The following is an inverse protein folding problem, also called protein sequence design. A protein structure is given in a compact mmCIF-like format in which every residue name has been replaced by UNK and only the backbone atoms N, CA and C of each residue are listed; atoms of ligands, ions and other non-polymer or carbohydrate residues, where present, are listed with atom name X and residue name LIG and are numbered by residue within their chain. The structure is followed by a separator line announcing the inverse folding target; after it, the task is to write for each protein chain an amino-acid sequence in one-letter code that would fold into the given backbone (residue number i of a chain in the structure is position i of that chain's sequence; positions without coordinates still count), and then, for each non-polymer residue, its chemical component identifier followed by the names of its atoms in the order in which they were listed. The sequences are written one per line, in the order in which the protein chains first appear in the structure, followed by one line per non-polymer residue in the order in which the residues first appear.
data_IF_125883108233
#
_entry.id   IF_125883108233
#
_cell.length_a   1.000
_cell.length_b   1.000
_cell.length_c   1.000
_cell.angle_alpha   90.00
_cell.angle_beta   90.00
_cell.angle_gamma   90.00
#
_symmetry.space_group_name_H-M   'P 1'
#
loop_
_entity.id
_entity.type
_entity.pdbx_description
1 polymer ?
2 non-polymer ?
3 water ?
#
# COMPACT_ATOMS: atom_id res chain seq x y z
N UNK A 1 -12.53 26.72 24.88
CA UNK A 1 -12.58 25.30 24.44
C UNK A 1 -11.70 25.10 23.19
N UNK A 2 -10.94 24.01 23.18
CA UNK A 2 -10.06 23.70 22.04
C UNK A 2 -9.77 22.21 21.97
N UNK A 3 -9.50 21.72 20.76
CA UNK A 3 -9.19 20.31 20.56
C UNK A 3 -7.82 19.99 21.13
N UNK A 4 -7.59 18.73 21.45
CA UNK A 4 -6.30 18.31 21.98
C UNK A 4 -5.25 18.47 20.87
N UNK A 5 -4.03 18.87 21.23
CA UNK A 5 -2.95 19.08 20.25
C UNK A 5 -2.57 17.88 19.39
N UNK A 6 -2.97 16.68 19.77
CA UNK A 6 -2.62 15.53 18.95
C UNK A 6 -3.35 15.60 17.62
N UNK A 7 -4.32 16.50 17.53
CA UNK A 7 -5.09 16.67 16.30
C UNK A 7 -4.30 17.41 15.23
N UNK A 8 -3.04 17.75 15.55
CA UNK A 8 -2.19 18.44 14.59
C UNK A 8 -1.86 17.46 13.46
N UNK A 9 -2.09 16.18 13.71
CA UNK A 9 -1.84 15.14 12.73
C UNK A 9 -2.95 15.12 11.68
N UNK A 10 -4.07 15.74 12.02
CA UNK A 10 -5.22 15.81 11.14
C UNK A 10 -5.03 16.91 10.10
N UNK A 14 -1.54 16.94 0.02
CA UNK A 14 -1.61 17.51 -1.35
C UNK A 14 -2.46 16.63 -2.27
N UNK A 15 -2.67 15.39 -1.86
CA UNK A 15 -3.44 14.44 -2.65
C UNK A 15 -4.84 14.96 -3.02
N UNK A 16 -5.68 15.30 -2.03
CA UNK A 16 -7.01 15.80 -2.34
C UNK A 16 -6.98 17.13 -3.08
N UNK A 17 -5.99 17.95 -2.73
CA UNK A 17 -5.83 19.27 -3.35
C UNK A 17 -5.49 19.17 -4.84
N UNK A 18 -4.68 18.19 -5.21
CA UNK A 18 -4.31 18.01 -6.61
C UNK A 18 -5.50 17.54 -7.42
N UNK A 19 -6.33 16.69 -6.82
CA UNK A 19 -7.52 16.18 -7.50
C UNK A 19 -8.54 17.31 -7.69
N UNK A 20 -8.60 18.20 -6.71
CA UNK A 20 -9.53 19.32 -6.80
C UNK A 20 -9.10 20.29 -7.88
N UNK A 21 -7.79 20.44 -8.03
CA UNK A 21 -7.24 21.35 -9.02
C UNK A 21 -7.41 20.74 -10.42
N UNK A 22 -7.34 19.41 -10.49
CA UNK A 22 -7.49 18.70 -11.75
C UNK A 22 -8.92 18.78 -12.26
N UNK A 23 -9.88 18.71 -11.34
CA UNK A 23 -11.28 18.78 -11.70
C UNK A 23 -11.61 20.15 -12.27
N UNK A 24 -11.09 21.20 -11.63
CA UNK A 24 -11.34 22.57 -12.09
C UNK A 24 -10.80 22.82 -13.50
N UNK A 25 -9.54 22.42 -13.73
CA UNK A 25 -8.89 22.63 -15.01
C UNK A 25 -9.17 21.56 -16.07
N UNK A 26 -9.97 20.56 -15.73
CA UNK A 26 -10.27 19.50 -16.67
C UNK A 26 -9.02 18.74 -17.11
N UNK A 27 -8.14 18.48 -16.15
CA UNK A 27 -6.89 17.76 -16.42
C UNK A 27 -7.05 16.26 -16.19
N UNK A 28 -6.27 15.46 -16.90
CA UNK A 28 -6.32 14.00 -16.72
C UNK A 28 -5.66 13.78 -15.37
N UNK A 29 -6.36 13.06 -14.49
CA UNK A 29 -5.84 12.83 -13.15
C UNK A 29 -5.04 11.54 -13.02
N UNK A 30 -3.72 11.65 -13.05
CA UNK A 30 -2.86 10.48 -12.89
C UNK A 30 -2.32 10.47 -11.46
N UNK A 31 -2.92 11.30 -10.61
CA UNK A 31 -2.50 11.38 -9.23
C UNK A 31 -3.33 10.49 -8.31
N UNK A 32 -4.56 10.18 -8.72
CA UNK A 32 -5.45 9.33 -7.91
C UNK A 32 -4.94 7.91 -7.79
N UNK A 33 -4.81 7.45 -6.55
CA UNK A 33 -4.32 6.10 -6.30
C UNK A 33 -5.36 5.00 -6.22
N UNK A 34 -6.36 5.02 -7.09
CA UNK A 34 -7.39 3.98 -7.12
C UNK A 34 -7.99 3.84 -8.52
N UNK A 35 -8.39 2.61 -8.89
CA UNK A 35 -8.97 2.25 -10.18
C UNK A 35 -10.15 3.10 -10.68
N UNK A 36 -10.15 3.39 -11.97
CA UNK A 36 -11.22 4.17 -12.59
C UNK A 36 -12.20 3.23 -13.28
N UNK A 37 -12.40 2.06 -12.69
CA UNK A 37 -13.31 1.05 -13.22
C UNK A 37 -13.93 0.31 -12.05
N UNK A 38 -15.03 -0.42 -12.29
CA UNK A 38 -15.68 -1.17 -11.22
C UNK A 38 -14.98 -2.50 -10.94
N UNK A 39 -15.31 -3.14 -9.80
CA UNK A 39 -14.69 -4.42 -9.47
C UNK A 39 -15.24 -5.54 -10.35
N UNK A 40 -14.61 -6.73 -10.32
CA UNK A 40 -15.08 -7.86 -11.14
C UNK A 40 -16.50 -8.28 -10.82
N UNK A 41 -17.22 -8.79 -11.82
CA UNK A 41 -18.60 -9.23 -11.62
C UNK A 41 -18.79 -10.28 -10.53
N UNK A 42 -17.85 -11.22 -10.40
CA UNK A 42 -18.02 -12.25 -9.38
C UNK A 42 -18.01 -11.70 -7.95
N UNK A 43 -17.40 -10.53 -7.75
CA UNK A 43 -17.39 -9.93 -6.42
C UNK A 43 -18.72 -9.24 -6.17
N UNK A 44 -19.19 -8.48 -7.16
CA UNK A 44 -20.46 -7.78 -7.05
C UNK A 44 -21.60 -8.76 -6.78
N UNK A 45 -21.61 -9.88 -7.49
CA UNK A 45 -22.63 -10.89 -7.30
C UNK A 45 -22.59 -11.51 -5.91
N UNK A 46 -21.39 -11.75 -5.39
CA UNK A 46 -21.24 -12.33 -4.07
C UNK A 46 -21.78 -11.40 -2.98
N UNK A 47 -21.53 -10.11 -3.13
CA UNK A 47 -22.01 -9.12 -2.16
C UNK A 47 -23.53 -9.05 -2.26
N UNK A 48 -24.01 -8.91 -3.49
CA UNK A 48 -25.44 -8.83 -3.77
C UNK A 48 -26.15 -10.00 -3.08
N UNK A 49 -25.54 -11.17 -3.15
CA UNK A 49 -26.09 -12.38 -2.56
C UNK A 49 -26.10 -12.34 -1.02
N UNK A 50 -25.12 -11.65 -0.44
CA UNK A 50 -25.04 -11.55 1.02
C UNK A 50 -26.03 -10.58 1.62
N UNK A 51 -26.41 -9.56 0.85
CA UNK A 51 -27.35 -8.55 1.33
C UNK A 51 -28.69 -9.19 1.69
N UNK A 52 -29.14 -8.93 2.91
CA UNK A 52 -30.42 -9.49 3.36
C UNK A 52 -30.25 -10.79 4.14
N UNK A 53 -29.03 -11.34 4.13
CA UNK A 53 -28.73 -12.58 4.84
C UNK A 53 -27.68 -12.37 5.92
N UNK A 54 -26.75 -11.46 5.67
CA UNK A 54 -25.67 -11.17 6.61
C UNK A 54 -25.49 -9.67 6.68
N UNK A 55 -26.37 -9.00 7.43
CA UNK A 55 -26.37 -7.56 7.55
C UNK A 55 -26.04 -7.03 8.95
N UNK A 56 -26.02 -7.92 9.94
CA UNK A 56 -25.74 -7.51 11.31
C UNK A 56 -24.27 -7.71 11.69
N UNK A 57 -23.91 -7.23 12.89
CA UNK A 57 -22.54 -7.33 13.40
C UNK A 57 -21.85 -8.66 13.20
N UNK A 58 -20.60 -8.60 12.74
CA UNK A 58 -19.78 -9.79 12.58
C UNK A 58 -18.82 -9.67 13.77
N UNK A 59 -18.19 -10.79 14.18
CA UNK A 59 -17.27 -10.72 15.32
C UNK A 59 -16.13 -9.76 14.99
N UNK A 60 -15.59 -9.06 16.00
CA UNK A 60 -14.49 -8.13 15.73
C UNK A 60 -13.34 -8.78 14.95
N UNK A 61 -13.00 -10.03 15.28
CA UNK A 61 -11.91 -10.72 14.59
C UNK A 61 -12.22 -10.98 13.11
N UNK A 62 -13.50 -10.94 12.77
CA UNK A 62 -13.92 -11.16 11.40
C UNK A 62 -14.90 -12.31 11.20
N UNK A 63 -15.64 -12.27 10.10
CA UNK A 63 -16.58 -13.34 9.76
C UNK A 63 -15.78 -14.62 9.64
N UNK A 64 -16.26 -15.72 10.24
CA UNK A 64 -15.53 -17.00 10.16
C UNK A 64 -15.13 -17.38 8.72
N UNK A 65 -16.06 -17.21 7.78
CA UNK A 65 -15.79 -17.57 6.39
C UNK A 65 -14.61 -16.80 5.79
N UNK A 66 -14.45 -15.54 6.18
CA UNK A 66 -13.36 -14.72 5.65
C UNK A 66 -12.04 -15.11 6.29
N UNK A 67 -12.06 -15.34 7.61
CA UNK A 67 -10.84 -15.72 8.30
C UNK A 67 -10.36 -17.07 7.75
N UNK A 68 -11.30 -17.96 7.50
CA UNK A 68 -10.96 -19.28 6.96
C UNK A 68 -10.38 -19.17 5.55
N UNK A 69 -11.02 -18.37 4.69
CA UNK A 69 -10.55 -18.19 3.32
C UNK A 69 -9.13 -17.61 3.28
N UNK A 70 -8.84 -16.68 4.19
CA UNK A 70 -7.52 -16.07 4.25
C UNK A 70 -6.48 -17.05 4.78
N UNK A 71 -6.86 -17.81 5.81
CA UNK A 71 -5.95 -18.78 6.40
C UNK A 71 -5.50 -19.79 5.35
N UNK A 72 -6.40 -20.19 4.48
CA UNK A 72 -6.09 -21.16 3.44
C UNK A 72 -5.00 -20.64 2.50
N UNK A 73 -5.13 -19.38 2.08
CA UNK A 73 -4.16 -18.77 1.18
C UNK A 73 -2.78 -18.60 1.79
N UNK A 74 -2.74 -18.20 3.05
CA UNK A 74 -1.49 -17.97 3.75
C UNK A 74 -0.93 -19.21 4.43
N UNK A 75 -1.65 -20.32 4.33
CA UNK A 75 -1.22 -21.56 4.94
C UNK A 75 -1.03 -21.43 6.45
N UNK A 76 -1.99 -20.79 7.10
CA UNK A 76 -1.94 -20.61 8.55
C UNK A 76 -3.30 -21.02 9.12
N UNK A 77 -3.44 -20.96 10.44
CA UNK A 77 -4.71 -21.31 11.05
C UNK A 77 -5.55 -20.03 11.16
N UNK A 78 -6.89 -20.18 11.17
CA UNK A 78 -7.81 -19.03 11.27
C UNK A 78 -7.50 -18.07 12.42
N UNK A 79 -7.04 -18.60 13.55
CA UNK A 79 -6.74 -17.77 14.71
C UNK A 79 -5.62 -16.76 14.46
N UNK A 80 -4.83 -16.96 13.42
CA UNK A 80 -3.75 -16.03 13.13
C UNK A 80 -4.22 -14.91 12.20
N UNK A 81 -5.52 -14.90 11.89
CA UNK A 81 -6.06 -13.87 11.00
C UNK A 81 -7.05 -12.95 11.70
N UNK A 82 -6.91 -11.66 11.48
CA UNK A 82 -7.82 -10.67 12.06
C UNK A 82 -8.23 -9.74 10.92
N UNK A 83 -9.54 -9.59 10.74
CA UNK A 83 -10.08 -8.75 9.69
C UNK A 83 -10.29 -7.32 10.19
N UNK A 84 -9.70 -6.36 9.48
CA UNK A 84 -9.80 -4.97 9.84
C UNK A 84 -10.62 -4.21 8.82
N UNK A 85 -10.96 -2.96 9.14
CA UNK A 85 -11.74 -2.12 8.24
C UNK A 85 -10.77 -1.44 7.27
N UNK A 86 -10.22 -2.24 6.37
CA UNK A 86 -9.24 -1.74 5.41
C UNK A 86 -7.85 -1.93 5.99
N UNK A 87 -6.82 -1.92 5.14
CA UNK A 87 -5.47 -2.07 5.64
C UNK A 87 -5.12 -0.83 6.45
N UNK A 88 -5.81 0.28 6.20
CA UNK A 88 -5.56 1.52 6.92
C UNK A 88 -5.75 1.28 8.41
N UNK A 89 -6.81 0.58 8.77
CA UNK A 89 -7.07 0.30 10.18
C UNK A 89 -6.06 -0.71 10.71
N UNK A 90 -5.67 -1.67 9.88
CA UNK A 90 -4.70 -2.68 10.30
C UNK A 90 -3.41 -1.99 10.74
N UNK A 91 -2.93 -1.06 9.92
CA UNK A 91 -1.70 -0.32 10.22
C UNK A 91 -1.85 0.54 11.47
N UNK A 92 -3.00 1.20 11.61
CA UNK A 92 -3.23 2.05 12.76
C UNK A 92 -3.20 1.23 14.04
N UNK A 93 -3.94 0.13 14.06
CA UNK A 93 -4.00 -0.72 15.24
C UNK A 93 -2.66 -1.42 15.54
N UNK A 94 -1.89 -1.75 14.50
CA UNK A 94 -0.61 -2.40 14.73
C UNK A 94 0.35 -1.47 15.46
N UNK A 95 0.43 -0.22 15.03
CA UNK A 95 1.32 0.73 15.69
C UNK A 95 0.85 1.01 17.12
N UNK A 96 -0.47 1.13 17.30
CA UNK A 96 -1.02 1.39 18.63
C UNK A 96 -0.72 0.23 19.59
N UNK A 97 -0.64 -0.98 19.04
CA UNK A 97 -0.39 -2.16 19.86
C UNK A 97 1.09 -2.53 20.05
N UNK A 98 1.95 -2.04 19.18
CA UNK A 98 3.37 -2.39 19.26
C UNK A 98 4.33 -1.36 19.85
N UNK A 99 4.06 -0.08 19.64
CA UNK A 99 4.96 0.94 20.15
C UNK A 99 4.25 2.04 20.92
N UNK A 100 5.05 2.82 21.65
CA UNK A 100 4.51 3.92 22.43
C UNK A 100 5.62 4.87 22.85
N UNK A 101 5.33 5.79 23.79
CA UNK A 101 6.34 6.75 24.26
C UNK A 101 7.63 6.06 24.69
N UNK A 102 8.76 6.52 24.14
CA UNK A 102 10.04 5.93 24.49
C UNK A 102 10.50 4.89 23.49
N UNK A 103 9.63 4.57 22.53
CA UNK A 103 9.95 3.57 21.50
C UNK A 103 10.21 4.23 20.15
N UNK A 104 10.99 3.56 19.30
CA UNK A 104 11.27 4.08 17.96
C UNK A 104 10.83 3.05 16.93
N UNK A 105 10.35 3.53 15.79
CA UNK A 105 9.92 2.65 14.71
C UNK A 105 10.69 3.08 13.46
N UNK A 106 11.22 2.11 12.73
CA UNK A 106 11.94 2.44 11.51
C UNK A 106 10.99 2.41 10.32
N UNK A 107 11.00 3.50 9.55
CA UNK A 107 10.17 3.63 8.37
C UNK A 107 11.07 3.96 7.18
N UNK A 108 10.81 3.33 6.03
CA UNK A 108 11.60 3.59 4.84
C UNK A 108 10.99 4.73 4.05
N UNK A 109 11.85 5.60 3.52
CA UNK A 109 11.44 6.77 2.75
C UNK A 109 11.88 6.47 1.31
N UNK A 110 11.04 6.79 0.31
CA UNK A 110 9.70 7.38 0.31
C UNK A 110 8.67 6.49 0.98
N UNK A 111 7.75 7.11 1.69
CA UNK A 111 6.73 6.39 2.44
C UNK A 111 5.29 6.61 2.00
N UNK A 112 4.42 5.72 2.43
CA UNK A 112 2.99 5.80 2.15
C UNK A 112 2.51 6.81 3.21
N UNK A 113 1.48 7.59 2.90
CA UNK A 113 1.05 8.64 3.83
C UNK A 113 0.57 8.36 5.26
N UNK A 114 0.09 7.16 5.56
CA UNK A 114 -0.38 6.93 6.93
C UNK A 114 0.69 6.52 7.95
N UNK A 115 1.88 6.13 7.48
CA UNK A 115 2.93 5.67 8.37
C UNK A 115 3.38 6.65 9.46
N UNK A 116 3.78 7.85 9.08
CA UNK A 116 4.23 8.84 10.07
C UNK A 116 3.11 9.25 11.02
N UNK A 117 1.91 9.55 10.50
CA UNK A 117 0.82 9.92 11.39
C UNK A 117 0.51 8.81 12.40
N UNK A 118 0.49 7.56 11.95
CA UNK A 118 0.19 6.45 12.85
C UNK A 118 1.25 6.31 13.94
N UNK A 119 2.52 6.52 13.58
CA UNK A 119 3.60 6.43 14.55
C UNK A 119 3.45 7.55 15.58
N UNK A 120 3.15 8.76 15.10
CA UNK A 120 2.97 9.90 15.99
C UNK A 120 1.79 9.71 16.95
N UNK A 121 0.65 9.30 16.40
CA UNK A 121 -0.54 9.08 17.22
C UNK A 121 -0.36 7.97 18.26
N UNK A 122 0.63 7.13 18.06
CA UNK A 122 0.90 6.05 19.01
C UNK A 122 1.90 6.55 20.05
N UNK A 123 2.41 7.76 19.83
CA UNK A 123 3.36 8.35 20.76
C UNK A 123 4.81 7.94 20.54
N UNK A 124 5.07 7.22 19.46
CA UNK A 124 6.43 6.77 19.17
C UNK A 124 7.17 7.74 18.26
N UNK A 125 8.48 7.50 18.13
CA UNK A 125 9.31 8.33 17.27
C UNK A 125 9.68 7.53 16.02
N UNK A 126 9.49 8.13 14.85
CA UNK A 126 9.79 7.45 13.61
C UNK A 126 11.18 7.84 13.13
N UNK A 127 12.01 6.82 12.87
CA UNK A 127 13.35 7.06 12.38
C UNK A 127 13.31 6.70 10.90
N UNK A 128 13.67 7.66 10.05
CA UNK A 128 13.63 7.44 8.61
C UNK A 128 14.92 6.95 7.97
N UNK A 129 14.77 5.91 7.14
CA UNK A 129 15.90 5.35 6.40
C UNK A 129 15.53 5.54 4.94
N UNK A 130 16.29 6.37 4.24
CA UNK A 130 16.01 6.67 2.85
C UNK A 130 16.63 5.69 1.85
N UNK A 131 15.81 5.24 0.91
CA UNK A 131 16.30 4.34 -0.13
C UNK A 131 17.19 5.17 -1.04
N UNK A 132 18.25 4.57 -1.57
CA UNK A 132 19.14 5.29 -2.46
C UNK A 132 18.59 5.30 -3.88
N UNK A 133 18.69 6.44 -4.54
CA UNK A 133 18.24 6.54 -5.92
C UNK A 133 19.52 6.45 -6.74
N UNK A 134 19.80 5.26 -7.25
CA UNK A 134 21.02 5.03 -8.01
C UNK A 134 20.72 5.05 -9.51
N UNK A 135 21.77 4.91 -10.35
CA UNK A 135 21.54 4.93 -11.79
C UNK A 135 20.60 3.79 -12.20
N UNK A 136 20.64 2.69 -11.46
CA UNK A 136 19.80 1.53 -11.73
C UNK A 136 18.40 1.63 -11.15
N UNK A 137 18.19 2.64 -10.30
CA UNK A 137 16.88 2.81 -9.69
C UNK A 137 16.96 2.82 -8.18
N UNK A 138 15.81 2.62 -7.53
CA UNK A 138 15.76 2.61 -6.07
C UNK A 138 16.41 1.38 -5.49
N UNK A 139 17.17 1.57 -4.41
CA UNK A 139 17.86 0.46 -3.77
C UNK A 139 17.96 0.66 -2.26
N UNK A 140 17.78 -0.42 -1.52
CA UNK A 140 17.87 -0.37 -0.07
C UNK A 140 19.30 -0.67 0.36
N UNK A 141 19.90 0.25 1.12
CA UNK A 141 21.25 0.09 1.62
C UNK A 141 21.15 -0.52 3.01
N UNK A 142 21.52 -1.80 3.13
CA UNK A 142 21.43 -2.49 4.41
C UNK A 142 22.26 -1.88 5.53
N UNK A 143 23.41 -1.30 5.18
CA UNK A 143 24.26 -0.68 6.20
C UNK A 143 23.55 0.55 6.77
N UNK A 144 22.81 1.26 5.92
CA UNK A 144 22.08 2.44 6.37
C UNK A 144 20.97 2.01 7.33
N UNK A 145 20.28 0.93 6.98
CA UNK A 145 19.20 0.42 7.80
C UNK A 145 19.76 -0.02 9.15
N UNK A 146 20.87 -0.77 9.11
CA UNK A 146 21.49 -1.26 10.34
C UNK A 146 21.91 -0.13 11.28
N UNK A 147 22.41 0.97 10.72
CA UNK A 147 22.87 2.09 11.52
C UNK A 147 21.72 2.92 12.12
N UNK A 148 20.49 2.63 11.71
CA UNK A 148 19.34 3.36 12.23
C UNK A 148 18.78 2.69 13.48
N UNK A 149 19.22 1.47 13.74
CA UNK A 149 18.74 0.74 14.90
C UNK A 149 19.39 1.21 16.19
N UNK A 150 18.57 1.35 17.22
CA UNK A 150 19.04 1.78 18.54
C UNK A 150 18.39 0.85 19.56
N UNK A 151 18.82 0.90 20.82
CA UNK A 151 18.21 0.02 21.81
C UNK A 151 16.71 0.32 22.00
N UNK A 152 16.29 1.50 21.55
CA UNK A 152 14.89 1.91 21.68
C UNK A 152 14.00 1.47 20.51
N UNK A 153 14.61 0.94 19.46
CA UNK A 153 13.86 0.48 18.29
C UNK A 153 13.09 -0.78 18.62
N UNK A 154 11.80 -0.79 18.34
CA UNK A 154 10.96 -1.97 18.61
C UNK A 154 10.34 -2.59 17.36
N UNK A 155 10.28 -1.83 16.26
CA UNK A 155 9.67 -2.36 15.05
C UNK A 155 10.19 -1.70 13.80
N UNK A 156 10.00 -2.39 12.68
CA UNK A 156 10.42 -1.91 11.39
C UNK A 156 9.21 -2.08 10.46
N UNK A 157 8.89 -1.01 9.72
CA UNK A 157 7.74 -1.04 8.81
C UNK A 157 8.22 -1.12 7.36
N UNK A 158 7.81 -2.18 6.65
CA UNK A 158 8.18 -2.40 5.26
C UNK A 158 6.94 -2.42 4.37
N UNK A 159 7.09 -2.00 3.12
CA UNK A 159 5.98 -1.95 2.18
C UNK A 159 6.47 -2.60 0.87
N UNK A 160 5.91 -3.76 0.52
CA UNK A 160 6.32 -4.45 -0.71
C UNK A 160 5.17 -5.30 -1.28
N UNK A 161 4.82 -5.12 -2.57
CA UNK A 161 5.40 -4.18 -3.55
C UNK A 161 5.22 -2.78 -2.98
N UNK A 162 6.22 -1.94 -3.19
CA UNK A 162 6.23 -0.60 -2.62
C UNK A 162 5.53 0.54 -3.35
N UNK A 163 4.71 1.29 -2.60
CA UNK A 163 4.00 2.46 -3.10
C UNK A 163 4.85 3.57 -2.46
N UNK A 164 5.35 4.54 -3.24
CA UNK A 164 5.25 4.83 -4.68
C UNK A 164 6.30 4.32 -5.66
N UNK A 165 7.36 3.68 -5.19
CA UNK A 165 8.43 3.23 -6.08
C UNK A 165 8.19 2.05 -6.99
N UNK A 166 7.26 1.16 -6.61
CA UNK A 166 6.99 0.00 -7.42
C UNK A 166 8.04 -1.09 -7.18
N UNK A 167 8.87 -0.87 -6.17
CA UNK A 167 9.94 -1.80 -5.82
C UNK A 167 9.41 -3.08 -5.17
N UNK A 168 10.02 -4.21 -5.51
CA UNK A 168 9.64 -5.49 -4.94
C UNK A 168 10.92 -6.05 -4.32
N UNK A 169 10.95 -6.17 -2.99
CA UNK A 169 12.13 -6.67 -2.31
C UNK A 169 12.41 -8.14 -2.62
N UNK A 170 13.67 -8.42 -2.96
CA UNK A 170 14.07 -9.78 -3.29
C UNK A 170 14.42 -10.62 -2.08
N UNK A 171 14.61 -11.92 -2.30
CA UNK A 171 14.93 -12.84 -1.22
C UNK A 171 16.17 -12.45 -0.41
N UNK A 172 17.20 -11.97 -1.09
CA UNK A 172 18.43 -11.57 -0.42
C UNK A 172 18.20 -10.48 0.62
N UNK A 173 17.40 -9.48 0.25
CA UNK A 173 17.11 -8.37 1.15
C UNK A 173 16.17 -8.77 2.28
N UNK A 174 15.19 -9.61 1.97
CA UNK A 174 14.23 -10.09 2.97
C UNK A 174 14.98 -10.90 4.04
N UNK A 175 15.91 -11.76 3.59
CA UNK A 175 16.68 -12.57 4.52
C UNK A 175 17.50 -11.70 5.47
N UNK A 176 18.10 -10.64 4.93
CA UNK A 176 18.92 -9.72 5.70
C UNK A 176 18.07 -9.00 6.75
N UNK A 177 16.89 -8.53 6.34
CA UNK A 177 15.99 -7.86 7.26
C UNK A 177 15.58 -8.82 8.37
N UNK A 178 15.31 -10.08 8.00
CA UNK A 178 14.93 -11.09 8.97
C UNK A 178 16.03 -11.28 10.02
N UNK A 179 17.28 -11.41 9.56
CA UNK A 179 18.40 -11.60 10.48
C UNK A 179 18.53 -10.41 11.44
N UNK A 180 18.40 -9.20 10.90
CA UNK A 180 18.50 -8.01 11.73
C UNK A 180 17.37 -7.94 12.77
N UNK A 181 16.16 -8.30 12.34
CA UNK A 181 15.01 -8.28 13.26
C UNK A 181 15.22 -9.28 14.39
N UNK A 182 15.78 -10.44 14.05
CA UNK A 182 16.02 -11.47 15.06
C UNK A 182 17.13 -11.04 16.01
N UNK A 183 18.24 -10.55 15.46
CA UNK A 183 19.36 -10.10 16.26
C UNK A 183 18.98 -8.97 17.23
N UNK A 184 18.06 -8.11 16.80
CA UNK A 184 17.64 -6.99 17.64
C UNK A 184 16.26 -7.17 18.26
N UNK A 185 15.69 -8.36 18.11
CA UNK A 185 14.37 -8.67 18.65
C UNK A 185 13.34 -7.60 18.29
N UNK A 186 13.18 -7.35 16.99
CA UNK A 186 12.24 -6.35 16.50
C UNK A 186 10.99 -7.01 15.95
N UNK A 187 9.90 -6.25 15.92
CA UNK A 187 8.65 -6.72 15.34
C UNK A 187 8.73 -6.25 13.89
N UNK A 188 8.18 -7.03 12.96
CA UNK A 188 8.20 -6.65 11.56
C UNK A 188 6.77 -6.45 11.06
N UNK A 189 6.50 -5.27 10.51
CA UNK A 189 5.18 -4.99 9.97
C UNK A 189 5.38 -4.90 8.47
N UNK A 190 4.72 -5.76 7.71
CA UNK A 190 4.86 -5.75 6.26
C UNK A 190 3.56 -5.38 5.57
N UNK A 191 3.54 -4.19 4.98
CA UNK A 191 2.37 -3.67 4.27
C UNK A 191 2.42 -4.29 2.87
N UNK A 192 1.66 -5.37 2.68
CA UNK A 192 1.63 -6.09 1.40
C UNK A 192 0.27 -6.04 0.70
N UNK A 193 -0.33 -4.85 0.65
CA UNK A 193 -1.63 -4.72 0.00
C UNK A 193 -1.57 -5.01 -1.49
N UNK A 194 -0.41 -4.79 -2.10
CA UNK A 194 -0.26 -5.07 -3.53
C UNK A 194 0.39 -6.43 -3.77
N UNK A 195 0.20 -7.38 -2.85
CA UNK A 195 0.82 -8.69 -3.00
C UNK A 195 0.45 -9.48 -4.27
N UNK A 196 -0.64 -9.13 -4.94
CA UNK A 196 -1.00 -9.85 -6.16
C UNK A 196 -0.71 -9.01 -7.42
N UNK A 197 -0.21 -7.80 -7.23
CA UNK A 197 0.10 -6.94 -8.36
C UNK A 197 1.61 -6.80 -8.56
N UNK A 198 2.19 -7.77 -9.24
CA UNK A 198 3.61 -7.78 -9.53
C UNK A 198 3.77 -8.15 -11.00
N UNK A 199 4.90 -7.80 -11.60
CA UNK A 199 5.08 -8.05 -13.02
C UNK A 199 6.13 -9.08 -13.39
N UNK A 200 6.90 -9.54 -12.41
CA UNK A 200 7.92 -10.54 -12.66
C UNK A 200 7.59 -11.84 -11.97
N UNK A 201 8.59 -12.49 -11.41
CA UNK A 201 8.41 -13.75 -10.71
C UNK A 201 7.61 -13.51 -9.43
N UNK A 202 6.86 -14.52 -9.01
CA UNK A 202 6.07 -14.45 -7.79
C UNK A 202 7.02 -14.06 -6.66
N UNK A 203 6.77 -12.92 -6.00
CA UNK A 203 7.67 -12.52 -4.91
C UNK A 203 7.57 -13.38 -3.66
N UNK A 204 8.64 -13.38 -2.88
CA UNK A 204 8.68 -14.13 -1.63
C UNK A 204 8.15 -13.18 -0.57
N UNK A 205 7.60 -13.70 0.51
CA UNK A 205 7.06 -12.85 1.58
C UNK A 205 8.01 -12.80 2.77
N UNK A 206 8.07 -11.65 3.43
CA UNK A 206 8.94 -11.49 4.59
C UNK A 206 8.60 -12.52 5.67
N UNK A 207 7.31 -12.84 5.81
CA UNK A 207 6.89 -13.80 6.83
C UNK A 207 7.48 -15.20 6.60
N UNK A 208 7.95 -15.47 5.40
CA UNK A 208 8.54 -16.77 5.12
C UNK A 208 9.90 -16.86 5.80
N UNK A 209 10.53 -15.72 6.01
CA UNK A 209 11.86 -15.67 6.63
C UNK A 209 11.87 -15.37 8.14
N UNK A 210 10.79 -14.77 8.65
CA UNK A 210 10.69 -14.43 10.08
C UNK A 210 9.24 -14.57 10.52
N UNK A 211 8.67 -15.76 10.37
CA UNK A 211 7.28 -16.01 10.75
C UNK A 211 6.91 -15.72 12.21
N UNK A 212 7.89 -15.80 13.10
CA UNK A 212 7.64 -15.60 14.52
C UNK A 212 7.48 -14.15 14.97
N UNK A 213 7.85 -13.20 14.11
CA UNK A 213 7.78 -11.80 14.50
C UNK A 213 7.28 -10.88 13.40
N UNK A 214 6.62 -11.44 12.39
CA UNK A 214 6.13 -10.63 11.28
C UNK A 214 4.61 -10.54 11.20
N UNK A 215 4.10 -9.33 11.02
CA UNK A 215 2.67 -9.12 10.85
C UNK A 215 2.49 -8.69 9.39
N UNK A 216 1.71 -9.47 8.64
CA UNK A 216 1.48 -9.16 7.23
C UNK A 216 0.11 -8.52 7.04
N UNK A 217 0.09 -7.38 6.36
CA UNK A 217 -1.16 -6.65 6.13
C UNK A 217 -1.61 -6.75 4.68
N UNK A 218 -2.90 -6.89 4.49
CA UNK A 218 -3.45 -6.98 3.14
C UNK A 218 -4.75 -6.19 3.03
N UNK A 219 -5.22 -6.02 1.79
CA UNK A 219 -6.44 -5.28 1.52
C UNK A 219 -7.23 -5.90 0.38
N UNK A 220 -8.51 -6.17 0.63
CA UNK A 220 -9.36 -6.74 -0.40
C UNK A 220 -9.56 -5.67 -1.47
N UNK A 221 -9.60 -4.42 -1.04
CA UNK A 221 -9.79 -3.32 -1.97
C UNK A 221 -8.69 -3.18 -3.01
N UNK A 222 -7.45 -3.44 -2.60
CA UNK A 222 -6.32 -3.33 -3.52
C UNK A 222 -6.12 -4.63 -4.32
N UNK A 223 -6.75 -5.71 -3.87
CA UNK A 223 -6.63 -6.97 -4.58
C UNK A 223 -7.73 -7.13 -5.61
N UNK A 224 -8.93 -6.70 -5.25
CA UNK A 224 -10.09 -6.86 -6.12
C UNK A 224 -10.68 -5.62 -6.73
N UNK A 225 -9.89 -4.55 -6.86
CA UNK A 225 -10.37 -3.31 -7.47
C UNK A 225 -11.64 -2.78 -6.81
N UNK A 226 -11.67 -2.78 -5.48
CA UNK A 226 -12.85 -2.31 -4.74
C UNK A 226 -12.37 -1.58 -3.50
N UNK A 227 -11.63 -0.49 -3.70
CA UNK A 227 -11.07 0.25 -2.59
C UNK A 227 -12.03 0.79 -1.53
N UNK A 228 -13.28 1.06 -1.92
CA UNK A 228 -14.23 1.58 -0.94
C UNK A 228 -14.94 0.54 -0.09
N UNK A 229 -14.55 -0.72 -0.19
CA UNK A 229 -15.21 -1.77 0.59
C UNK A 229 -14.72 -1.84 2.04
N UNK A 230 -13.53 -1.31 2.29
CA UNK A 230 -12.97 -1.27 3.64
C UNK A 230 -12.86 -2.64 4.32
N UNK A 231 -12.23 -3.59 3.65
CA UNK A 231 -12.00 -4.92 4.21
C UNK A 231 -10.52 -5.21 4.01
N UNK A 232 -9.82 -5.40 5.13
CA UNK A 232 -8.40 -5.70 5.08
C UNK A 232 -8.10 -6.74 6.13
N UNK A 233 -6.83 -7.06 6.32
CA UNK A 233 -6.49 -8.08 7.29
C UNK A 233 -5.06 -8.02 7.79
N UNK A 234 -4.85 -8.68 8.92
CA UNK A 234 -3.53 -8.80 9.52
C UNK A 234 -3.34 -10.30 9.71
N UNK A 235 -2.21 -10.82 9.25
CA UNK A 235 -1.87 -12.22 9.44
C UNK A 235 -0.60 -12.19 10.28
N UNK A 236 -0.65 -12.80 11.46
CA UNK A 236 0.52 -12.79 12.32
C UNK A 236 0.55 -13.93 13.32
N UNK A 237 1.58 -13.99 14.18
CA UNK A 237 1.71 -15.04 15.20
C UNK A 237 0.45 -15.12 16.04
N UNK A 238 -0.07 -16.33 16.18
CA UNK A 238 -1.29 -16.59 16.92
C UNK A 238 -1.40 -15.98 18.32
N UNK A 239 -0.30 -15.97 19.06
CA UNK A 239 -0.33 -15.44 20.42
C UNK A 239 -0.58 -13.93 20.57
N UNK A 240 -0.42 -13.17 19.48
CA UNK A 240 -0.62 -11.73 19.55
C UNK A 240 -1.95 -11.29 18.95
N UNK A 241 -2.57 -12.16 18.15
CA UNK A 241 -3.81 -11.82 17.47
C UNK A 241 -5.03 -11.48 18.33
N UNK A 242 -5.26 -12.20 19.44
CA UNK A 242 -6.44 -11.85 20.26
C UNK A 242 -6.43 -10.40 20.71
N UNK A 243 -5.25 -9.90 21.10
CA UNK A 243 -5.12 -8.52 21.54
C UNK A 243 -5.34 -7.52 20.41
N UNK A 244 -4.93 -7.87 19.19
CA UNK A 244 -5.11 -6.98 18.05
C UNK A 244 -6.60 -6.90 17.73
N UNK A 245 -7.29 -8.03 17.86
CA UNK A 245 -8.73 -8.05 17.60
C UNK A 245 -9.39 -7.16 18.66
N UNK A 246 -8.87 -7.22 19.88
CA UNK A 246 -9.42 -6.42 20.95
C UNK A 246 -9.25 -4.94 20.70
N UNK A 247 -8.11 -4.56 20.11
CA UNK A 247 -7.85 -3.16 19.84
C UNK A 247 -8.72 -2.61 18.71
N UNK A 248 -8.92 -3.39 17.65
CA UNK A 248 -9.75 -2.90 16.53
C UNK A 248 -11.23 -2.86 16.92
N UNK A 249 -11.58 -3.54 18.01
CA UNK A 249 -12.96 -3.52 18.47
C UNK A 249 -13.35 -2.11 18.89
N UNK A 250 -12.40 -1.39 19.49
CA UNK A 250 -12.67 -0.04 19.96
C UNK A 250 -12.64 1.00 18.85
N UNK A 251 -11.90 0.75 17.77
CA UNK A 251 -11.83 1.72 16.69
C UNK A 251 -13.03 1.70 15.73
N UNK A 252 -13.47 0.52 15.29
CA UNK A 252 -14.63 0.46 14.40
C UNK A 252 -15.47 -0.81 14.60
N UNK A 253 -15.16 -1.53 15.68
CA UNK A 253 -15.82 -2.77 16.08
C UNK A 253 -15.57 -3.96 15.13
N UNK A 254 -16.07 -3.88 13.91
CA UNK A 254 -15.89 -4.95 12.94
C UNK A 254 -16.08 -4.40 11.53
N UNK A 255 -15.50 -5.08 10.54
CA UNK A 255 -15.62 -4.64 9.15
C UNK A 255 -17.03 -4.92 8.62
N UNK A 256 -17.47 -4.18 7.59
CA UNK A 256 -18.81 -4.36 7.00
C UNK A 256 -19.13 -5.82 6.69
N UNK A 257 -20.13 -6.35 7.39
CA UNK A 257 -20.52 -7.75 7.25
C UNK A 257 -20.84 -8.28 5.85
N UNK A 258 -21.73 -7.62 5.10
CA UNK A 258 -22.02 -8.15 3.76
C UNK A 258 -20.82 -8.09 2.83
N UNK A 259 -19.94 -7.11 3.07
CA UNK A 259 -18.74 -6.96 2.27
C UNK A 259 -17.73 -8.05 2.63
N UNK A 260 -17.63 -8.39 3.92
CA UNK A 260 -16.72 -9.46 4.35
C UNK A 260 -17.21 -10.76 3.71
N UNK A 261 -18.52 -10.97 3.71
CA UNK A 261 -19.12 -12.17 3.15
C UNK A 261 -18.81 -12.31 1.67
N UNK A 262 -19.01 -11.23 0.91
CA UNK A 262 -18.74 -11.25 -0.51
C UNK A 262 -17.26 -11.45 -0.79
N UNK A 263 -16.41 -10.76 -0.04
CA UNK A 263 -14.97 -10.88 -0.23
C UNK A 263 -14.49 -12.31 -0.01
N UNK A 264 -15.00 -12.96 1.04
CA UNK A 264 -14.61 -14.33 1.35
C UNK A 264 -14.81 -15.23 0.13
N UNK A 265 -15.99 -15.10 -0.48
CA UNK A 265 -16.32 -15.89 -1.66
C UNK A 265 -15.47 -15.49 -2.86
N UNK A 266 -15.31 -14.18 -3.06
CA UNK A 266 -14.53 -13.66 -4.17
C UNK A 266 -13.06 -14.07 -4.13
N UNK A 267 -12.49 -14.19 -2.93
CA UNK A 267 -11.09 -14.58 -2.82
C UNK A 267 -10.88 -16.00 -3.34
N UNK A 268 -11.82 -16.89 -3.06
CA UNK A 268 -11.73 -18.27 -3.52
C UNK A 268 -11.89 -18.36 -5.04
N UNK A 269 -12.88 -17.67 -5.58
CA UNK A 269 -13.13 -17.67 -7.02
C UNK A 269 -11.99 -17.03 -7.81
N UNK A 270 -11.45 -15.92 -7.28
CA UNK A 270 -10.36 -15.22 -7.96
C UNK A 270 -9.21 -16.18 -8.24
N UNK A 271 -8.86 -16.99 -7.25
CA UNK A 271 -7.78 -17.96 -7.37
C UNK A 271 -8.09 -19.06 -8.38
N UNK A 272 -9.27 -19.64 -8.29
CA UNK A 272 -9.66 -20.72 -9.21
C UNK A 272 -9.93 -20.28 -10.63
N UNK A 273 -10.31 -19.02 -10.82
CA UNK A 273 -10.62 -18.51 -12.15
C UNK A 273 -9.49 -17.74 -12.83
N UNK A 274 -8.31 -17.70 -12.20
CA UNK A 274 -7.18 -17.00 -12.80
C UNK A 274 -7.36 -15.50 -12.94
N UNK A 275 -8.17 -14.92 -12.07
CA UNK A 275 -8.42 -13.48 -12.10
C UNK A 275 -7.16 -12.66 -11.85
N UNK A 276 -6.31 -13.12 -10.93
CA UNK A 276 -5.10 -12.36 -10.60
C UNK A 276 -4.13 -12.27 -11.77
N UNK A 277 -4.03 -13.35 -12.56
CA UNK A 277 -3.14 -13.33 -13.72
C UNK A 277 -3.67 -12.35 -14.76
N UNK A 278 -4.98 -12.36 -14.96
CA UNK A 278 -5.60 -11.46 -15.93
C UNK A 278 -5.42 -10.01 -15.48
N UNK A 279 -5.52 -9.79 -14.17
CA UNK A 279 -5.37 -8.45 -13.62
C UNK A 279 -3.93 -8.00 -13.84
N UNK A 280 -2.97 -8.87 -13.52
CA UNK A 280 -1.56 -8.54 -13.70
C UNK A 280 -1.22 -8.18 -15.15
N UNK A 281 -1.73 -8.94 -16.11
CA UNK A 281 -1.45 -8.65 -17.52
C UNK A 281 -2.08 -7.34 -17.96
N UNK A 282 -3.29 -7.07 -17.48
CA UNK A 282 -3.97 -5.84 -17.83
C UNK A 282 -3.21 -4.63 -17.36
N UNK A 283 -2.61 -4.72 -16.18
CA UNK A 283 -1.83 -3.62 -15.65
C UNK A 283 -0.46 -3.58 -16.32
N UNK A 284 0.08 -4.75 -16.66
CA UNK A 284 1.38 -4.78 -17.32
C UNK A 284 1.32 -4.04 -18.66
N UNK A 285 0.21 -4.21 -19.39
CA UNK A 285 0.04 -3.54 -20.68
C UNK A 285 0.04 -2.04 -20.48
N UNK A 286 -0.68 -1.57 -19.46
CA UNK A 286 -0.75 -0.15 -19.17
C UNK A 286 0.58 0.39 -18.67
N UNK A 287 1.29 -0.41 -17.87
CA UNK A 287 2.61 0.00 -17.37
C UNK A 287 3.54 0.27 -18.56
N UNK A 288 3.62 -0.70 -19.45
CA UNK A 288 4.49 -0.59 -20.63
C UNK A 288 4.06 0.53 -21.57
N UNK A 289 2.76 0.76 -21.67
CA UNK A 289 2.24 1.83 -22.52
C UNK A 289 2.77 3.16 -22.01
N UNK A 290 2.59 3.41 -20.72
CA UNK A 290 3.03 4.65 -20.09
C UNK A 290 4.54 4.81 -20.07
N UNK A 291 5.24 3.78 -19.59
CA UNK A 291 6.70 3.82 -19.52
C UNK A 291 7.31 4.01 -20.91
N UNK A 292 6.79 3.27 -21.88
CA UNK A 292 7.29 3.40 -23.24
C UNK A 292 7.07 4.79 -23.80
N UNK A 293 5.89 5.35 -23.53
CA UNK A 293 5.58 6.68 -24.02
C UNK A 293 6.47 7.75 -23.42
N UNK A 294 6.75 7.63 -22.13
CA UNK A 294 7.59 8.60 -21.45
C UNK A 294 9.05 8.52 -21.92
N UNK A 295 9.55 7.30 -22.13
CA UNK A 295 10.93 7.16 -22.57
C UNK A 295 11.09 7.68 -23.99
N UNK A 296 10.01 7.60 -24.78
CA UNK A 296 10.04 8.08 -26.16
C UNK A 296 10.23 9.59 -26.17
N UNK A 297 9.85 10.23 -25.07
CA UNK A 297 10.01 11.68 -24.93
C UNK A 297 11.39 11.99 -24.37
N UNK A 298 12.18 10.95 -24.13
CA UNK A 298 13.53 11.13 -23.60
C UNK A 298 13.60 11.31 -22.10
N UNK A 299 12.58 10.83 -21.39
CA UNK A 299 12.53 10.97 -19.94
C UNK A 299 13.01 9.71 -19.22
N UNK A 300 13.53 9.90 -18.01
CA UNK A 300 14.00 8.78 -17.20
C UNK A 300 12.79 8.23 -16.47
N UNK A 301 12.52 6.95 -16.70
CA UNK A 301 11.39 6.28 -16.05
C UNK A 301 11.91 5.09 -15.25
N UNK A 302 11.46 4.97 -14.02
CA UNK A 302 11.89 3.84 -13.19
C UNK A 302 10.78 2.80 -13.30
N UNK A 303 10.97 1.84 -14.19
CA UNK A 303 9.98 0.79 -14.41
C UNK A 303 9.71 -0.01 -13.15
N UNK A 304 8.45 -0.03 -12.70
CA UNK A 304 8.05 -0.74 -11.49
C UNK A 304 7.91 -2.25 -11.64
N UNK A 305 8.25 -2.99 -10.58
CA UNK A 305 8.13 -4.43 -10.57
C UNK A 305 6.75 -4.80 -9.98
N UNK A 306 6.11 -3.83 -9.35
CA UNK A 306 4.80 -4.06 -8.75
C UNK A 306 3.99 -2.78 -8.55
N UNK A 307 2.76 -2.93 -8.05
CA UNK A 307 1.81 -1.82 -7.81
C UNK A 307 1.39 -1.20 -9.14
N UNK A 308 0.46 -0.24 -9.09
CA UNK A 308 0.07 0.42 -10.32
C UNK A 308 0.58 1.85 -10.33
N UNK A 309 1.76 2.04 -9.75
CA UNK A 309 2.42 3.33 -9.71
C UNK A 309 3.78 3.22 -10.37
N UNK A 310 4.24 4.34 -10.90
CA UNK A 310 5.53 4.43 -11.58
C UNK A 310 6.05 5.84 -11.29
N UNK A 311 7.36 5.97 -11.13
CA UNK A 311 7.94 7.29 -10.89
C UNK A 311 8.85 7.64 -12.04
N UNK A 312 8.83 8.90 -12.44
CA UNK A 312 9.65 9.36 -13.56
C UNK A 312 10.11 10.78 -13.29
N UNK A 313 11.16 11.19 -13.99
CA UNK A 313 11.72 12.53 -13.83
C UNK A 313 11.33 13.47 -14.97
N UNK A 314 10.85 14.65 -14.61
CA UNK A 314 10.45 15.67 -15.57
C UNK A 314 11.23 16.94 -15.18
N UNK A 315 12.45 17.09 -15.69
CA UNK A 315 13.32 18.24 -15.42
C UNK A 315 12.68 19.61 -15.65
N UNK A 316 12.84 20.49 -14.65
CA UNK A 316 12.32 21.84 -14.76
C UNK A 316 10.85 22.04 -14.48
N UNK A 317 10.15 20.99 -14.09
CA UNK A 317 8.72 21.10 -13.81
C UNK A 317 8.34 20.95 -12.36
N UNK A 318 7.21 21.53 -12.00
CA UNK A 318 6.64 21.43 -10.66
C UNK A 318 5.23 20.96 -10.94
N UNK A 319 4.59 20.32 -9.96
CA UNK A 319 3.23 19.80 -10.15
C UNK A 319 2.21 20.85 -10.58
N UNK A 320 2.27 22.03 -9.97
CA UNK A 320 1.34 23.10 -10.27
C UNK A 320 1.40 23.57 -11.72
N UNK A 321 2.60 23.93 -12.18
CA UNK A 321 2.74 24.39 -13.56
C UNK A 321 2.33 23.30 -14.54
N UNK A 322 2.58 22.05 -14.16
CA UNK A 322 2.22 20.93 -15.02
C UNK A 322 0.72 20.80 -15.24
N UNK A 323 -0.03 20.80 -14.16
CA UNK A 323 -1.48 20.66 -14.28
C UNK A 323 -2.10 21.86 -15.01
N UNK A 324 -1.51 23.04 -14.82
CA UNK A 324 -2.02 24.24 -15.46
C UNK A 324 -1.68 24.31 -16.96
N UNK A 325 -0.45 23.96 -17.31
CA UNK A 325 -0.01 24.01 -18.70
C UNK A 325 -0.30 22.76 -19.53
N UNK A 326 0.11 21.59 -19.03
CA UNK A 326 -0.09 20.35 -19.75
C UNK A 326 -1.48 19.77 -19.51
N UNK A 327 -2.11 20.19 -18.43
CA UNK A 327 -3.44 19.71 -18.08
C UNK A 327 -3.38 18.23 -17.70
N UNK A 328 -2.34 17.88 -16.92
CA UNK A 328 -2.13 16.53 -16.43
C UNK A 328 -1.72 16.68 -14.98
N UNK A 329 -2.42 15.99 -14.09
CA UNK A 329 -2.12 16.07 -12.66
C UNK A 329 -1.28 14.87 -12.21
N UNK A 330 -0.18 15.17 -11.54
CA UNK A 330 0.73 14.15 -11.01
C UNK A 330 1.00 14.51 -9.56
N UNK A 331 1.59 13.59 -8.80
CA UNK A 331 1.91 13.86 -7.41
C UNK A 331 3.42 14.04 -7.31
N UNK A 332 3.88 15.17 -6.73
CA UNK A 332 5.31 15.41 -6.60
C UNK A 332 5.95 14.50 -5.55
N UNK A 333 7.23 14.17 -5.74
CA UNK A 333 7.94 13.31 -4.80
C UNK A 333 7.91 13.87 -3.38
N UNK A 334 7.74 15.19 -3.26
CA UNK A 334 7.69 15.83 -1.96
C UNK A 334 6.60 15.26 -1.05
N UNK A 335 5.58 14.65 -1.63
CA UNK A 335 4.50 14.09 -0.85
C UNK A 335 4.90 12.79 -0.15
N UNK A 336 6.04 12.23 -0.55
CA UNK A 336 6.50 10.97 0.02
C UNK A 336 7.80 11.06 0.80
N UNK A 337 8.35 12.26 0.93
CA UNK A 337 9.59 12.48 1.65
C UNK A 337 9.37 13.54 2.74
N UNK A 338 10.11 13.43 3.83
CA UNK A 338 9.95 14.40 4.90
C UNK A 338 10.71 15.68 4.55
N UNK A 339 11.92 15.52 4.04
CA UNK A 339 12.76 16.65 3.66
C UNK A 339 13.68 16.28 2.51
N UNK A 340 14.18 17.29 1.80
CA UNK A 340 15.11 17.09 0.69
C UNK A 340 14.66 16.04 -0.33
N UNK A 341 13.43 16.16 -0.85
CA UNK A 341 12.97 15.16 -1.82
C UNK A 341 13.78 15.23 -3.11
N UNK A 342 13.89 14.11 -3.83
CA UNK A 342 14.64 14.12 -5.10
C UNK A 342 14.08 15.20 -6.01
N UNK A 343 14.94 15.77 -6.83
CA UNK A 343 14.53 16.84 -7.73
C UNK A 343 13.77 16.36 -8.97
N UNK A 344 12.70 17.06 -9.29
CA UNK A 344 11.89 16.78 -10.48
C UNK A 344 11.34 15.36 -10.62
N UNK A 345 11.12 14.69 -9.50
CA UNK A 345 10.59 13.33 -9.51
C UNK A 345 9.08 13.36 -9.26
N UNK A 346 8.32 12.58 -10.03
CA UNK A 346 6.86 12.55 -9.90
C UNK A 346 6.31 11.13 -9.91
N UNK A 347 5.20 10.91 -9.23
CA UNK A 347 4.57 9.60 -9.22
C UNK A 347 3.40 9.63 -10.19
N UNK A 348 3.31 8.62 -11.04
CA UNK A 348 2.24 8.47 -12.01
C UNK A 348 1.43 7.26 -11.57
N UNK A 349 0.11 7.32 -11.69
CA UNK A 349 -0.72 6.17 -11.35
C UNK A 349 -1.29 5.69 -12.68
N UNK A 350 -1.10 4.42 -13.02
CA UNK A 350 -1.65 3.96 -14.29
C UNK A 350 -2.84 3.02 -14.17
N UNK A 351 -3.63 3.21 -13.11
CA UNK A 351 -4.83 2.43 -12.90
C UNK A 351 -5.96 3.25 -13.55
N UNK A 352 -5.74 3.61 -14.80
CA UNK A 352 -6.69 4.39 -15.59
C UNK A 352 -6.92 3.65 -16.91
N UNK A 353 -7.87 4.12 -17.72
CA UNK A 353 -8.13 3.46 -18.99
C UNK A 353 -6.98 3.78 -19.96
N UNK A 354 -6.79 2.94 -20.96
CA UNK A 354 -5.73 3.18 -21.92
C UNK A 354 -5.98 4.49 -22.66
N UNK A 355 -7.25 4.82 -22.86
CA UNK A 355 -7.59 6.06 -23.54
C UNK A 355 -7.15 7.25 -22.70
N UNK A 356 -7.33 7.15 -21.38
CA UNK A 356 -6.93 8.23 -20.49
C UNK A 356 -5.40 8.36 -20.49
N UNK A 357 -4.71 7.24 -20.54
CA UNK A 357 -3.25 7.25 -20.56
C UNK A 357 -2.73 7.87 -21.86
N UNK A 358 -3.33 7.48 -22.98
CA UNK A 358 -2.92 8.03 -24.26
C UNK A 358 -3.12 9.54 -24.27
N UNK A 359 -4.22 9.98 -23.66
CA UNK A 359 -4.52 11.41 -23.60
C UNK A 359 -3.43 12.12 -22.80
N UNK A 360 -3.05 11.53 -21.67
CA UNK A 360 -2.02 12.12 -20.81
C UNK A 360 -0.70 12.26 -21.55
N UNK A 361 -0.31 11.21 -22.29
CA UNK A 361 0.94 11.23 -23.04
C UNK A 361 0.91 12.30 -24.14
N UNK A 362 -0.22 12.42 -24.82
CA UNK A 362 -0.34 13.42 -25.88
C UNK A 362 -0.18 14.83 -25.30
N UNK A 363 -0.81 15.08 -24.16
CA UNK A 363 -0.72 16.39 -23.53
C UNK A 363 0.67 16.70 -23.00
N UNK A 364 1.32 15.71 -22.40
CA UNK A 364 2.67 15.91 -21.88
C UNK A 364 3.62 16.10 -23.05
N UNK A 365 3.38 15.35 -24.12
CA UNK A 365 4.23 15.46 -25.30
C UNK A 365 4.28 16.87 -25.86
N UNK A 366 3.13 17.53 -25.88
CA UNK A 366 3.04 18.90 -26.40
C UNK A 366 3.90 19.88 -25.63
N UNK A 367 3.86 19.78 -24.31
CA UNK A 367 4.62 20.69 -23.46
C UNK A 367 5.98 20.11 -23.09
N UNK A 368 6.20 18.86 -23.49
CA UNK A 368 7.46 18.17 -23.24
C UNK A 368 7.64 17.89 -21.75
#
# INVERSE_FOLDING_TARGET
MRLHPRTEAAKESIFPRMSGLAQRLGAVNLGQGFPSNPPPPFLLEAVRRALGRQDQYAPPAGLPALREALAEEFAVEPESVVVTSGATEALYVLLQSLVGPGDEVVVLEPFFDVYLPDAFLAGAKARLVRLDLTPEGFRLDLSALEKALTPRTRALLLNTPMNPTGLVFGERELEAIARLARAHDLFLISDEVYDELYYGERPRRLREFAPERTFTVGSAGKRLEATGYRVGWIVGPKEFMPRLAGMRQWTSFSAPTPLQAGVAEALKLARREGFYEALREGYRRRRDLLAGGLRAMGLRVYVPEGTYFLMAELPGWDAFRLVEEARVALIPASAFYLEDPPKDLFRFAFCKTEEELHLALERLGRVVNSPREAEGGAVSG
#
